data_IF_034057580169
#
_entry.id   IF_034057580169
#
_cell.length_a   1.000
_cell.length_b   1.000
_cell.length_c   1.000
_cell.angle_alpha   90.00
_cell.angle_beta   90.00
_cell.angle_gamma   90.00
#
_symmetry.space_group_name_H-M   'P 1'
#
loop_
_entity.id
_entity.type
_entity.pdbx_description
1 polymer ?
#
# COMPACT_ATOMS: atom_id res chain seq x y z
N UNK A 1 5.27 -6.37 -2.78
CA UNK A 1 3.46 -5.80 -2.06
C UNK A 1 2.47 -6.21 -3.14
N UNK A 2 1.63 -7.29 -3.09
CA UNK A 2 0.44 -7.71 -3.57
C UNK A 2 -0.81 -7.45 -2.97
N UNK A 3 -2.02 -7.21 -2.99
CA UNK A 3 -3.27 -7.13 -2.98
C UNK A 3 -4.10 -8.02 -3.34
N UNK A 4 -5.13 -8.79 -2.34
CA UNK A 4 -5.54 -9.73 -2.46
C UNK A 4 -7.06 -9.62 -2.03
N UNK A 5 -8.36 -9.57 -2.47
CA UNK A 5 -9.71 -9.20 -2.26
C UNK A 5 -10.35 -10.62 -2.16
N UNK A 6 -11.20 -10.84 -0.82
CA UNK A 6 -11.88 -12.03 -0.70
C UNK A 6 -13.63 -11.16 -0.63
N UNK A 7 -14.26 -11.70 -1.90
CA UNK A 7 -15.63 -11.12 -1.93
C UNK A 7 -16.49 -11.47 -1.05
N UNK A 8 -16.53 -12.45 -0.70
CA UNK A 8 -17.36 -14.10 -0.10
C UNK A 8 -16.90 -13.21 1.50
N UNK A 9 -16.07 -13.11 2.13
CA UNK A 9 -15.50 -12.75 3.18
C UNK A 9 -15.75 -10.88 3.49
N UNK A 10 -15.87 -10.29 2.01
CA UNK A 10 -15.52 -8.69 2.38
C UNK A 10 -13.97 -8.52 3.15
N UNK A 11 -12.84 -9.11 2.98
CA UNK A 11 -11.41 -9.01 3.34
C UNK A 11 -10.84 -8.65 2.02
N UNK A 12 -9.75 -7.38 2.36
CA UNK A 12 -8.62 -7.66 1.73
C UNK A 12 -7.56 -7.83 2.56
N UNK A 13 -6.82 -7.99 1.62
CA UNK A 13 -5.31 -8.61 2.01
C UNK A 13 -4.43 -8.18 1.51
N UNK A 14 -3.54 -7.27 2.62
CA UNK A 14 -1.88 -6.62 2.07
C UNK A 14 -0.99 -7.76 2.45
N UNK A 15 -0.27 -8.02 1.03
CA UNK A 15 0.55 -9.22 1.74
C UNK A 15 1.97 -8.19 1.22
N UNK A 16 2.90 -8.62 2.15
CA UNK A 16 4.66 -8.22 2.26
C UNK A 16 5.51 -9.58 2.11
N UNK A 17 6.40 -9.30 1.02
CA UNK A 17 6.96 -10.50 -0.18
C UNK A 17 8.10 -9.57 -0.28
N UNK A 18 9.26 -10.49 -0.33
CA UNK A 18 10.39 -10.12 -0.87
C UNK A 18 11.05 -11.26 -2.05
N UNK A 19 11.72 -10.92 -2.87
CA UNK A 19 12.05 -11.85 -3.73
C UNK A 19 13.53 -12.55 -2.80
N UNK A 20 13.21 -14.26 -2.96
CA UNK A 20 14.39 -14.76 -2.13
C UNK A 20 14.80 -15.37 -3.16
N UNK A 21 15.26 -15.79 -4.56
CA UNK A 21 15.56 -16.38 -5.31
C UNK A 21 15.44 -16.45 -6.82
N UNK A 22 15.55 -17.03 -7.51
CA UNK A 22 15.73 -16.76 -9.27
C UNK A 22 15.46 -18.59 -9.54
N UNK A 23 14.60 -19.19 -10.04
CA UNK A 23 14.50 -20.56 -10.52
C UNK A 23 15.87 -20.76 -11.72
N UNK A 24 15.99 -21.79 -12.23
CA UNK A 24 16.90 -22.35 -13.17
C UNK A 24 16.46 -21.81 -14.65
N UNK A 25 14.94 -21.30 -14.64
CA UNK A 25 14.57 -20.27 -15.80
C UNK A 25 14.95 -19.01 -15.33
N UNK A 26 15.47 -18.40 -14.31
CA UNK A 26 15.40 -16.45 -14.26
C UNK A 26 14.61 -16.20 -13.66
N UNK A 27 13.54 -17.04 -13.48
CA UNK A 27 11.98 -16.83 -13.10
C UNK A 27 11.91 -16.26 -11.25
N UNK A 28 11.78 -15.23 -10.99
CA UNK A 28 11.69 -14.53 -9.44
C UNK A 28 10.75 -15.59 -8.65
N UNK A 29 11.35 -15.88 -7.65
CA UNK A 29 10.73 -16.88 -6.33
C UNK A 29 10.18 -16.08 -5.10
N UNK A 30 9.05 -15.83 -4.68
CA UNK A 30 8.67 -14.44 -3.76
C UNK A 30 8.27 -14.78 -2.63
N UNK A 31 8.85 -14.64 -1.97
CA UNK A 31 8.71 -15.27 -0.38
C UNK A 31 7.87 -14.44 0.88
N UNK A 32 6.54 -15.01 1.27
CA UNK A 32 5.87 -13.80 1.75
C UNK A 32 6.40 -13.59 3.53
N UNK A 33 6.30 -12.69 3.78
CA UNK A 33 6.73 -12.00 4.86
C UNK A 33 6.43 -11.79 5.91
N UNK A 34 4.61 -11.39 5.43
CA UNK A 34 3.94 -10.83 6.55
C UNK A 34 2.63 -10.83 5.32
N UNK A 35 1.30 -10.91 6.52
CA UNK A 35 -0.39 -10.42 6.21
C UNK A 35 -0.88 -9.32 6.94
N UNK A 36 -1.50 -8.51 6.41
CA UNK A 36 -2.21 -7.91 7.01
C UNK A 36 -3.69 -7.95 6.23
N UNK A 37 -4.86 -8.02 7.03
CA UNK A 37 -6.44 -7.86 6.85
C UNK A 37 -7.33 -7.16 6.88
N UNK A 38 -7.37 -6.16 6.29
CA UNK A 38 -8.36 -4.81 5.99
C UNK A 38 -10.26 -5.36 5.83
N UNK A 39 -10.71 -4.99 6.60
CA UNK A 39 -12.02 -4.97 6.89
C UNK A 39 -12.55 -4.48 5.01
N UNK A 40 -13.49 -4.98 4.15
CA UNK A 40 -13.92 -4.70 2.90
C UNK A 40 -13.19 -4.95 2.23
N UNK A 41 -13.44 -4.45 0.88
CA UNK A 41 -13.21 -4.49 -0.61
C UNK A 41 -13.63 -3.30 -1.38
N UNK A 42 -12.68 -3.17 -2.14
CA UNK A 42 -12.47 -1.93 -3.55
C UNK A 42 -12.19 -0.94 -2.47
N UNK A 43 -11.28 -0.99 -1.57
CA UNK A 43 -10.33 0.01 -0.27
C UNK A 43 -10.12 0.68 -1.65
N UNK A 44 -9.84 1.82 -1.32
CA UNK A 44 -8.66 2.75 -1.81
C UNK A 44 -7.63 3.04 -1.07
N UNK A 45 -6.09 2.24 -1.51
CA UNK A 45 -4.68 1.81 -1.68
C UNK A 45 -4.11 2.80 -2.06
N UNK A 46 -3.73 3.83 -1.04
CA UNK A 46 -1.61 4.80 -2.06
C UNK A 46 -1.53 3.87 -1.65
N UNK A 47 -0.48 2.83 -3.11
CA UNK A 47 0.93 2.32 -3.42
C UNK A 47 2.11 2.73 -3.20
N UNK A 48 2.57 1.60 -3.08
CA UNK A 48 4.22 2.57 -2.54
C UNK A 48 5.03 3.49 -3.52
N UNK A 49 5.55 4.06 -3.35
CA UNK A 49 6.22 5.11 -4.66
C UNK A 49 5.39 6.24 -4.86
N UNK A 50 4.33 6.35 -4.35
CA UNK A 50 3.04 7.59 -3.84
C UNK A 50 3.17 7.92 -2.28
N UNK A 51 3.03 7.28 -2.04
CA UNK A 51 3.32 7.65 -0.32
C UNK A 51 4.74 8.49 0.26
N UNK A 52 4.48 9.81 0.49
CA UNK A 52 5.28 10.36 0.89
C UNK A 52 4.81 10.64 2.59
N UNK A 53 6.38 10.85 3.44
CA UNK A 53 6.39 11.00 4.82
C UNK A 53 7.07 12.18 4.80
N UNK A 54 6.68 13.08 5.47
CA UNK A 54 7.58 14.74 5.43
C UNK A 54 7.64 15.36 4.27
N UNK A 55 7.36 15.09 3.28
CA UNK A 55 7.63 15.50 1.67
C UNK A 55 8.49 14.99 1.29
N UNK A 56 9.06 13.59 1.61
CA UNK A 56 9.75 12.62 0.47
C UNK A 56 8.84 11.51 0.44
N UNK A 57 9.07 10.72 -0.87
CA UNK A 57 8.26 9.73 -1.05
C UNK A 57 9.20 8.36 -0.72
N UNK A 58 8.58 7.66 0.25
CA UNK A 58 9.19 6.43 1.29
C UNK A 58 8.31 5.38 0.76
N UNK A 59 9.29 4.41 0.10
CA UNK A 59 8.94 3.22 -0.68
C UNK A 59 8.25 2.19 0.28
N UNK A 60 8.33 2.22 1.13
CA UNK A 60 8.48 1.51 2.29
C UNK A 60 6.80 1.49 2.75
N UNK A 61 5.75 2.30 2.21
CA UNK A 61 5.17 3.19 3.09
C UNK A 61 3.64 2.56 1.86
N UNK A 62 2.94 2.43 2.75
CA UNK A 62 1.35 1.65 2.35
C UNK A 62 0.32 2.48 3.15
N UNK A 63 -0.93 3.18 2.39
CA UNK A 63 -1.52 4.08 3.07
C UNK A 63 -3.27 3.31 2.69
N UNK A 64 -4.16 3.18 3.59
CA UNK A 64 -6.09 3.67 3.75
C UNK A 64 -6.20 5.01 3.12
N UNK A 65 -6.92 5.21 2.09
CA UNK A 65 -7.40 6.50 1.85
C UNK A 65 -8.89 6.80 2.46
N UNK A 66 -9.55 7.49 2.56
CA UNK A 66 -10.69 7.84 2.84
C UNK A 66 -11.21 7.01 1.87
N UNK A 67 -12.98 6.89 1.73
CA UNK A 67 -13.87 6.54 1.04
C UNK A 67 -14.66 7.50 -0.31
N UNK A 68 -14.16 8.52 0.55
CA UNK A 68 -14.58 9.70 -0.39
C UNK A 68 -13.96 10.80 -1.21
N UNK A 69 -12.86 9.93 -1.48
CA UNK A 69 -11.78 10.50 -2.33
C UNK A 69 -12.08 11.08 -3.85
N UNK A 70 -11.44 12.26 -4.23
CA UNK A 70 -11.72 12.80 -5.61
C UNK A 70 -9.59 12.51 -6.01
N UNK A 71 -10.59 11.82 -7.31
CA UNK A 71 -9.81 11.06 -7.94
C UNK A 71 -9.01 11.79 -9.17
N UNK A 72 -10.25 13.05 -9.46
CA UNK A 72 -9.51 13.26 -10.25
C UNK A 72 -8.94 14.92 -10.41
N UNK A 73 -9.55 15.40 -9.65
CA UNK A 73 -9.40 17.03 -9.21
C UNK A 73 -7.93 17.18 -8.28
N UNK A 74 -7.86 15.88 -7.16
CA UNK A 74 -7.28 16.07 -6.43
C UNK A 74 -5.90 15.30 -7.21
N UNK A 75 -4.90 16.08 -6.60
CA UNK A 75 -3.17 15.95 -6.88
C UNK A 75 -2.54 15.36 -5.94
N UNK A 76 -2.79 16.05 -4.78
CA UNK A 76 -2.51 14.80 -3.59
C UNK A 76 -3.48 14.80 -2.07
N UNK A 77 -3.58 13.47 -1.81
CA UNK A 77 -4.11 13.63 -1.01
C UNK A 77 -3.95 13.95 0.26
N UNK A 78 -4.35 14.80 0.99
CA UNK A 78 -3.33 15.10 2.14
C UNK A 78 -3.92 14.30 3.57
N UNK A 79 -5.27 14.11 3.58
CA UNK A 79 -5.97 13.22 4.58
C UNK A 79 -5.65 11.77 4.09
N UNK A 80 -5.12 10.89 5.39
CA UNK A 80 -4.56 9.35 4.75
C UNK A 80 -5.16 8.93 6.54
N UNK A 81 -6.42 7.67 6.22
CA UNK A 81 -6.81 6.88 7.41
C UNK A 81 -6.52 6.24 8.39
N UNK A 82 -5.66 5.68 7.12
CA UNK A 82 -3.88 4.24 8.01
C UNK A 82 -3.26 4.45 7.25
N UNK A 83 -2.11 4.38 7.94
CA UNK A 83 -0.44 3.96 7.55
C UNK A 83 0.23 2.97 7.98
N UNK A 84 0.88 2.15 6.74
CA UNK A 84 1.59 1.30 7.47
C UNK A 84 3.02 1.09 6.74
N UNK A 85 3.98 0.43 7.61
CA UNK A 85 5.49 0.45 7.20
C UNK A 85 5.57 -1.21 6.79
N UNK A 86 6.33 -1.28 5.29
CA UNK A 86 6.67 -2.77 5.25
C UNK A 86 8.40 -2.78 5.76
N UNK A 87 8.45 -3.15 7.42
CA UNK A 87 9.52 -2.79 8.00
C UNK A 87 10.46 -4.47 7.46
N UNK A 88 11.15 -4.13 6.67
CA UNK A 88 12.44 -4.97 6.23
C UNK A 88 13.27 -6.03 6.71
N UNK A 89 13.70 -4.97 7.63
CA UNK A 89 14.41 -5.44 8.91
C UNK A 89 13.78 -6.15 9.97
N UNK A 90 12.54 -6.34 10.26
CA UNK A 90 11.40 -6.91 11.15
C UNK A 90 10.61 -8.31 10.51
N UNK A 91 11.20 -7.61 8.95
CA UNK A 91 9.82 -8.44 8.00
C UNK A 91 8.68 -8.51 8.36
N UNK A 92 8.14 -7.77 8.76
CA UNK A 92 6.42 -7.44 9.24
C UNK A 92 6.23 -5.99 8.60
N UNK A 93 4.63 -5.79 8.62
CA UNK A 93 3.95 -4.93 8.49
C UNK A 93 3.87 -4.03 9.14
N UNK A 94 3.75 -2.90 10.13
CA UNK A 94 3.94 -2.11 11.23
C UNK A 94 2.86 -0.77 10.71
N UNK A 95 2.05 -0.66 11.81
CA UNK A 95 1.09 0.22 11.24
C UNK A 95 1.98 1.22 12.29
N UNK A 96 1.71 2.95 11.79
CA UNK A 96 2.45 3.76 12.13
C UNK A 96 1.12 4.69 11.82
N UNK A 97 1.65 6.03 12.65
CA UNK A 97 0.62 7.24 13.19
C UNK A 97 0.85 8.12 11.32
N UNK A 98 -0.61 8.51 10.87
CA UNK A 98 -0.58 9.35 9.91
C UNK A 98 -0.28 10.42 9.84
N UNK A 99 0.26 11.04 10.93
CA UNK A 99 0.71 12.52 10.83
C UNK A 99 1.93 12.75 9.80
N UNK A 100 1.78 13.21 8.83
CA UNK A 100 3.39 13.97 8.12
C UNK A 100 3.01 13.05 6.92
N UNK A 101 2.39 11.81 6.87
CA UNK A 101 1.86 11.46 5.42
C UNK A 101 1.07 12.15 4.63
N UNK A 102 1.57 12.15 3.69
CA UNK A 102 0.45 12.35 1.87
C UNK A 102 0.66 11.36 1.28
N UNK A 103 -0.27 11.32 0.02
CA UNK A 103 -0.19 10.06 -1.07
C UNK A 103 -0.16 10.89 -2.65
N UNK A 104 0.54 10.58 -3.21
CA UNK A 104 0.22 11.59 -4.94
C UNK A 104 -0.82 10.78 -5.28
N UNK A 105 -2.03 11.14 -6.51
CA UNK A 105 -2.86 10.25 -7.09
C UNK A 105 -2.22 10.78 -9.05
N UNK A 106 -1.81 9.58 -9.03
CA UNK A 106 -1.50 9.31 -10.12
C UNK A 106 -2.50 9.20 -11.02
N UNK A 107 -3.86 8.94 -10.80
CA UNK A 107 -5.30 9.32 -11.61
C UNK A 107 -5.39 11.24 -11.91
N UNK A 108 -4.47 11.91 -11.21
CA UNK A 108 -4.68 13.80 -11.56
C UNK A 108 -4.81 13.73 -13.15
N UNK A 109 -5.70 14.60 -13.55
CA UNK A 109 -5.96 14.84 -14.58
C UNK A 109 -6.02 14.18 -15.77
N UNK A 110 -6.24 12.77 -15.44
CA UNK A 110 -6.62 11.91 -16.69
C UNK A 110 -8.64 12.21 -16.41
N UNK A 111 -8.01 12.09 -18.13
CA UNK A 111 -9.67 12.45 -18.89
C UNK A 111 -10.15 10.77 -18.92
#
# INVERSE_FOLDING_TARGET
>A
MHVLQNDKKRITYLLFDELSARNNSGMPLWKLLDTLQLQGTELNIGWTGNVMLNGRIDNELIVLLPDDIDWIDTEIFDTVKQAWRFDRIRKKIIEIPVKGIRCKNDMYGID
#
